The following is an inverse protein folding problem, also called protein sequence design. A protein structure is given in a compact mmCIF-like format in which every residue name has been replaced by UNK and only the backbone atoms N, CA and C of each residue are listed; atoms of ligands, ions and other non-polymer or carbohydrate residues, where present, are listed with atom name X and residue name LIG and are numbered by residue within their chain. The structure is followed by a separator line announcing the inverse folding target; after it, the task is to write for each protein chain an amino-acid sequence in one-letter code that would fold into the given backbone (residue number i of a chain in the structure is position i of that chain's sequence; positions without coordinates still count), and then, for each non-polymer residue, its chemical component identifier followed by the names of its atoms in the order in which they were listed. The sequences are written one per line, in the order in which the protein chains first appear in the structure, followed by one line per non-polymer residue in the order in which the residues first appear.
data_IF_157631862209
#
_entry.id   IF_157631862209
#
_cell.length_a   1.000
_cell.length_b   1.000
_cell.length_c   1.000
_cell.angle_alpha   90.00
_cell.angle_beta   90.00
_cell.angle_gamma   90.00
#
_symmetry.space_group_name_H-M   'P 1'
#
loop_
_entity.id
_entity.type
_entity.pdbx_description
1 polymer ?
2 water ?
#
# COMPACT_ATOMS: atom_id res chain seq x y z
N UNK A 1 -5.42 -13.29 -3.55
CA UNK A 1 -6.73 -12.71 -3.13
C UNK A 1 -6.91 -11.29 -3.67
N UNK A 2 -8.17 -10.88 -3.80
CA UNK A 2 -8.54 -9.56 -4.29
C UNK A 2 -7.94 -8.45 -3.44
N UNK A 3 -7.34 -7.46 -4.10
CA UNK A 3 -6.87 -6.26 -3.45
C UNK A 3 -8.00 -5.24 -3.50
N UNK A 4 -8.55 -4.92 -2.33
CA UNK A 4 -9.70 -4.03 -2.26
C UNK A 4 -9.29 -2.57 -2.38
N UNK A 5 -10.18 -1.79 -3.00
CA UNK A 5 -9.95 -0.38 -3.24
C UNK A 5 -10.63 0.43 -2.14
N UNK A 6 -9.91 1.43 -1.63
CA UNK A 6 -10.46 2.39 -0.65
C UNK A 6 -10.46 3.78 -1.26
N UNK A 7 -11.52 4.55 -0.97
CA UNK A 7 -11.62 5.94 -1.41
C UNK A 7 -11.93 6.89 -0.24
N UNK A 8 -12.72 6.40 0.71
CA UNK A 8 -13.18 7.20 1.84
C UNK A 8 -12.12 7.21 2.94
N UNK A 9 -11.67 8.42 3.37
CA UNK A 9 -10.69 8.53 4.45
C UNK A 9 -11.08 7.76 5.72
N UNK A 10 -12.36 7.70 6.05
CA UNK A 10 -12.79 6.99 7.26
C UNK A 10 -12.48 5.50 7.18
N UNK A 11 -12.50 4.94 5.97
CA UNK A 11 -12.25 3.53 5.77
C UNK A 11 -10.78 3.19 5.93
N UNK A 12 -9.90 4.04 5.39
CA UNK A 12 -8.46 3.83 5.61
C UNK A 12 -8.12 4.02 7.09
N UNK A 13 -8.75 5.00 7.73
CA UNK A 13 -8.52 5.24 9.15
C UNK A 13 -8.84 3.98 9.95
N UNK A 14 -9.97 3.36 9.63
CA UNK A 14 -10.39 2.13 10.32
C UNK A 14 -9.43 0.98 10.06
N UNK A 15 -9.02 0.82 8.80
CA UNK A 15 -8.09 -0.24 8.46
C UNK A 15 -6.79 -0.10 9.26
N UNK A 16 -6.26 1.12 9.30
CA UNK A 16 -4.97 1.34 9.97
C UNK A 16 -5.06 1.17 11.49
N UNK A 17 -6.21 1.50 12.07
CA UNK A 17 -6.47 1.26 13.49
C UNK A 17 -6.59 -0.22 13.86
N UNK A 18 -7.01 -1.05 12.92
CA UNK A 18 -7.35 -2.43 13.25
C UNK A 18 -6.35 -3.46 12.71
N UNK A 19 -5.47 -3.03 11.80
CA UNK A 19 -4.46 -3.91 11.22
C UNK A 19 -3.08 -3.30 11.35
N UNK A 20 -2.13 -4.12 11.80
CA UNK A 20 -0.82 -3.61 12.22
C UNK A 20 0.28 -3.69 11.17
N UNK A 21 -0.03 -4.28 10.02
CA UNK A 21 0.97 -4.49 8.98
C UNK A 21 0.27 -4.35 7.64
N UNK A 22 0.29 -3.13 7.11
CA UNK A 22 -0.54 -2.76 5.95
C UNK A 22 0.31 -2.13 4.86
N UNK A 23 0.13 -2.61 3.63
CA UNK A 23 0.73 -1.99 2.46
C UNK A 23 -0.40 -1.35 1.66
N UNK A 24 -0.25 -0.06 1.32
CA UNK A 24 -1.24 0.61 0.48
C UNK A 24 -0.55 0.99 -0.85
N UNK A 25 -1.14 0.52 -1.95
CA UNK A 25 -0.74 0.95 -3.29
C UNK A 25 -1.54 2.19 -3.67
N UNK A 26 -0.85 3.31 -3.81
CA UNK A 26 -1.48 4.54 -4.29
C UNK A 26 -1.12 4.67 -5.76
N UNK A 27 -2.13 4.78 -6.61
CA UNK A 27 -1.91 4.79 -8.06
C UNK A 27 -2.42 6.05 -8.74
N UNK A 28 -1.77 6.42 -9.83
CA UNK A 28 -2.17 7.57 -10.64
C UNK A 28 -3.51 7.32 -11.34
N UNK A 29 -3.79 6.05 -11.63
CA UNK A 29 -4.98 5.61 -12.35
C UNK A 29 -5.20 4.11 -12.16
N UNK A 30 -6.38 3.61 -12.55
CA UNK A 30 -6.64 2.18 -12.54
C UNK A 30 -5.70 1.43 -13.49
N UNK A 31 -5.47 1.98 -14.68
CA UNK A 31 -4.57 1.37 -15.66
C UNK A 31 -3.12 1.32 -15.13
N UNK A 32 -2.68 2.40 -14.47
CA UNK A 32 -1.34 2.44 -13.93
C UNK A 32 -1.12 1.39 -12.85
N UNK A 33 -2.20 1.04 -12.16
CA UNK A 33 -2.13 0.08 -11.05
C UNK A 33 -2.09 -1.39 -11.48
N UNK A 34 -2.44 -1.68 -12.73
CA UNK A 34 -2.68 -3.06 -13.18
C UNK A 34 -1.59 -4.07 -12.83
N UNK A 35 -0.36 -3.79 -13.25
CA UNK A 35 0.75 -4.73 -13.05
C UNK A 35 1.03 -4.96 -11.58
N UNK A 36 0.99 -3.88 -10.80
CA UNK A 36 1.19 -3.98 -9.36
C UNK A 36 0.07 -4.79 -8.72
N UNK A 37 -1.16 -4.56 -9.14
CA UNK A 37 -2.28 -5.29 -8.54
C UNK A 37 -2.19 -6.78 -8.82
N UNK A 38 -1.73 -7.13 -10.02
CA UNK A 38 -1.57 -8.53 -10.40
C UNK A 38 -0.59 -9.22 -9.45
N UNK A 39 0.56 -8.58 -9.22
CA UNK A 39 1.54 -9.14 -8.31
C UNK A 39 1.06 -9.13 -6.88
N UNK A 40 0.49 -8.00 -6.46
CA UNK A 40 0.09 -7.88 -5.06
C UNK A 40 -0.98 -8.87 -4.66
N UNK A 41 -1.83 -9.27 -5.60
CA UNK A 41 -2.85 -10.26 -5.30
C UNK A 41 -2.21 -11.56 -4.82
N UNK A 42 -1.11 -11.95 -5.45
CA UNK A 42 -0.41 -13.16 -5.04
C UNK A 42 0.33 -12.98 -3.72
N UNK A 43 0.92 -11.81 -3.52
CA UNK A 43 1.59 -11.51 -2.25
C UNK A 43 0.59 -11.58 -1.09
N UNK A 44 -0.58 -10.98 -1.31
CA UNK A 44 -1.61 -10.94 -0.28
C UNK A 44 -2.02 -12.34 0.16
N UNK A 45 -2.09 -13.26 -0.80
CA UNK A 45 -2.43 -14.64 -0.45
C UNK A 45 -1.34 -15.24 0.45
N UNK A 46 -0.09 -14.96 0.12
CA UNK A 46 1.04 -15.56 0.82
C UNK A 46 1.22 -15.02 2.23
N UNK A 47 0.68 -13.84 2.50
CA UNK A 47 0.79 -13.22 3.83
C UNK A 47 -0.55 -13.12 4.57
N UNK A 48 -1.53 -13.91 4.16
CA UNK A 48 -2.84 -13.94 4.81
C UNK A 48 -2.67 -14.13 6.32
N UNK A 49 -3.26 -13.23 7.10
CA UNK A 49 -3.19 -13.28 8.56
C UNK A 49 -2.03 -12.48 9.14
N UNK A 50 -1.05 -12.16 8.29
CA UNK A 50 0.17 -11.47 8.74
C UNK A 50 0.29 -10.07 8.18
N UNK A 51 -0.25 -9.83 6.99
CA UNK A 51 -0.21 -8.51 6.35
C UNK A 51 -1.47 -8.30 5.53
N UNK A 52 -1.81 -7.03 5.31
CA UNK A 52 -3.02 -6.64 4.57
C UNK A 52 -2.56 -5.66 3.49
N UNK A 53 -3.06 -5.88 2.27
CA UNK A 53 -2.74 -5.00 1.14
C UNK A 53 -4.03 -4.42 0.56
N UNK A 54 -4.04 -3.10 0.34
CA UNK A 54 -5.19 -2.45 -0.31
C UNK A 54 -4.67 -1.42 -1.29
N UNK A 55 -5.57 -0.81 -2.05
CA UNK A 55 -5.17 0.21 -3.01
C UNK A 55 -6.08 1.40 -3.03
N UNK A 56 -5.51 2.53 -3.43
CA UNK A 56 -6.26 3.79 -3.57
C UNK A 56 -5.95 4.33 -4.95
N UNK A 57 -6.99 4.66 -5.72
CA UNK A 57 -6.84 5.24 -7.04
C UNK A 57 -6.84 6.77 -6.91
N UNK A 58 -5.65 7.35 -6.84
CA UNK A 58 -5.51 8.80 -6.69
C UNK A 58 -6.02 9.57 -7.90
N UNK A 59 -6.21 8.88 -9.02
CA UNK A 59 -6.80 9.47 -10.21
C UNK A 59 -8.28 9.75 -10.07
N UNK A 60 -8.92 9.05 -9.13
CA UNK A 60 -10.35 9.21 -8.84
C UNK A 60 -10.52 10.49 -8.04
N UNK A 61 -11.32 11.42 -8.56
CA UNK A 61 -11.50 12.70 -7.89
C UNK A 61 -11.96 12.53 -6.43
N UNK A 62 -12.81 11.54 -6.18
CA UNK A 62 -13.34 11.29 -4.85
C UNK A 62 -12.31 10.68 -3.89
N UNK A 63 -11.15 10.27 -4.42
CA UNK A 63 -10.01 9.74 -3.62
C UNK A 63 -8.84 10.71 -3.47
N UNK A 64 -8.85 11.79 -4.26
CA UNK A 64 -7.74 12.77 -4.27
C UNK A 64 -7.43 13.30 -2.88
N UNK A 65 -8.49 13.61 -2.12
CA UNK A 65 -8.43 14.08 -0.75
C UNK A 65 -7.72 13.11 0.18
N UNK A 66 -8.00 11.82 0.01
CA UNK A 66 -7.33 10.81 0.81
C UNK A 66 -5.84 10.76 0.47
N UNK A 67 -5.51 10.79 -0.82
CA UNK A 67 -4.10 10.77 -1.24
C UNK A 67 -3.33 11.98 -0.71
N UNK A 68 -3.97 13.15 -0.71
CA UNK A 68 -3.36 14.35 -0.13
C UNK A 68 -3.14 14.20 1.38
N UNK A 69 -4.15 13.69 2.09
CA UNK A 69 -4.04 13.44 3.54
C UNK A 69 -2.86 12.52 3.87
N UNK A 70 -2.66 11.51 3.03
CA UNK A 70 -1.63 10.51 3.25
C UNK A 70 -0.26 10.87 2.70
N UNK A 71 -0.13 12.09 2.17
CA UNK A 71 1.16 12.64 1.75
C UNK A 71 1.76 11.90 0.56
N UNK A 72 0.88 11.51 -0.36
CA UNK A 72 1.28 10.82 -1.58
C UNK A 72 1.87 11.80 -2.57
N UNK A 73 3.00 11.44 -3.16
CA UNK A 73 3.58 12.23 -4.24
C UNK A 73 3.70 11.45 -5.54
N UNK A 74 2.75 11.66 -6.44
CA UNK A 74 2.79 11.03 -7.76
C UNK A 74 3.07 12.06 -8.85
N UNK A 75 3.61 13.20 -8.45
CA UNK A 75 3.92 14.26 -9.42
C UNK A 75 4.98 13.92 -10.48
N UNK A 76 6.02 13.10 -10.13
CA UNK A 76 7.01 12.78 -11.16
C UNK A 76 6.42 12.01 -12.34
N UNK A 77 6.85 12.35 -13.56
CA UNK A 77 6.29 11.78 -14.78
C UNK A 77 6.54 10.27 -14.94
N UNK A 78 7.63 9.78 -14.35
CA UNK A 78 8.00 8.37 -14.48
C UNK A 78 7.54 7.52 -13.28
N UNK A 79 6.72 8.10 -12.41
CA UNK A 79 6.21 7.39 -11.24
C UNK A 79 4.71 7.14 -11.37
N UNK A 80 4.35 5.87 -11.53
CA UNK A 80 2.98 5.44 -11.77
C UNK A 80 2.24 5.22 -10.46
N UNK A 81 2.98 4.72 -9.48
CA UNK A 81 2.39 4.31 -8.21
C UNK A 81 3.36 4.58 -7.08
N UNK A 82 2.84 4.58 -5.85
CA UNK A 82 3.63 4.59 -4.65
C UNK A 82 3.14 3.49 -3.73
N UNK A 83 4.06 2.74 -3.14
CA UNK A 83 3.73 1.70 -2.17
C UNK A 83 4.16 2.12 -0.77
N UNK A 84 3.19 2.39 0.10
CA UNK A 84 3.51 2.84 1.47
C UNK A 84 3.19 1.74 2.46
N UNK A 85 4.08 1.57 3.43
CA UNK A 85 3.91 0.59 4.50
C UNK A 85 3.57 1.27 5.81
N UNK A 86 2.54 0.74 6.48
CA UNK A 86 2.05 1.25 7.76
C UNK A 86 2.23 0.15 8.78
N UNK A 87 2.96 0.47 9.85
CA UNK A 87 3.21 -0.48 10.93
C UNK A 87 2.58 0.04 12.21
N UNK A 88 1.78 -0.82 12.84
CA UNK A 88 1.14 -0.49 14.12
C UNK A 88 0.34 0.81 14.06
N UNK A 89 -0.27 1.04 12.89
CA UNK A 89 -1.23 2.14 12.73
C UNK A 89 -0.67 3.43 12.18
N UNK A 90 0.63 3.48 11.93
CA UNK A 90 1.26 4.71 11.45
C UNK A 90 2.17 4.45 10.26
N UNK A 91 2.36 5.45 9.41
CA UNK A 91 3.32 5.36 8.32
C UNK A 91 4.67 4.93 8.86
N UNK A 92 5.25 3.92 8.20
CA UNK A 92 6.58 3.44 8.55
C UNK A 92 7.61 3.80 7.49
N UNK A 93 7.39 3.37 6.25
CA UNK A 93 8.32 3.67 5.15
C UNK A 93 7.64 3.54 3.79
N UNK A 94 8.18 4.20 2.77
CA UNK A 94 7.85 3.84 1.39
C UNK A 94 8.60 2.55 1.07
N UNK A 95 7.91 1.58 0.47
CA UNK A 95 8.59 0.36 0.03
C UNK A 95 9.67 0.71 -0.99
N UNK A 96 10.90 0.26 -0.76
CA UNK A 96 12.02 0.65 -1.63
C UNK A 96 12.95 -0.49 -2.02
N UNK A 97 12.45 -1.72 -1.96
CA UNK A 97 13.20 -2.90 -2.40
C UNK A 97 12.64 -3.37 -3.75
N UNK A 98 13.09 -4.51 -4.24
CA UNK A 98 12.63 -4.98 -5.54
C UNK A 98 11.14 -5.25 -5.52
N UNK A 99 10.48 -4.91 -6.62
CA UNK A 99 9.04 -5.19 -6.74
C UNK A 99 8.87 -6.59 -7.31
N UNK A 100 9.08 -7.57 -6.45
CA UNK A 100 8.90 -8.98 -6.79
C UNK A 100 8.17 -9.71 -5.66
N UNK A 101 7.64 -10.88 -5.98
CA UNK A 101 6.90 -11.67 -5.00
C UNK A 101 7.78 -11.96 -3.78
N UNK A 102 8.95 -12.55 -3.98
CA UNK A 102 9.80 -12.94 -2.84
C UNK A 102 10.18 -11.71 -2.00
N UNK A 103 10.47 -10.60 -2.65
CA UNK A 103 10.94 -9.43 -1.93
C UNK A 103 9.83 -8.82 -1.09
N UNK A 104 8.64 -8.67 -1.67
CA UNK A 104 7.55 -8.04 -0.92
C UNK A 104 7.09 -8.97 0.21
N UNK A 105 7.03 -10.26 -0.04
CA UNK A 105 6.63 -11.20 1.01
C UNK A 105 7.65 -11.13 2.16
N UNK A 106 8.95 -11.15 1.84
CA UNK A 106 9.96 -11.10 2.90
C UNK A 106 9.88 -9.79 3.69
N UNK A 107 9.64 -8.68 2.99
CA UNK A 107 9.48 -7.38 3.64
C UNK A 107 8.35 -7.41 4.66
N UNK A 108 7.20 -7.98 4.27
CA UNK A 108 6.04 -8.01 5.17
C UNK A 108 6.21 -8.98 6.34
N UNK A 109 7.15 -9.91 6.22
CA UNK A 109 7.44 -10.91 7.25
C UNK A 109 8.65 -10.51 8.13
N UNK A 110 9.34 -9.41 7.77
CA UNK A 110 10.57 -8.98 8.47
C UNK A 110 10.22 -8.06 9.65
N UNK A 111 10.73 -8.38 10.85
CA UNK A 111 10.56 -7.47 11.98
C UNK A 111 11.31 -6.16 11.76
N UNK A 112 10.68 -5.07 12.15
CA UNK A 112 11.26 -3.75 12.04
C UNK A 112 11.12 -3.12 13.43
N UNK A 113 11.95 -3.61 14.34
CA UNK A 113 11.99 -3.13 15.73
C UNK A 113 12.56 -1.72 15.79
N UNK A 114 12.83 -1.23 17.02
CA UNK A 114 13.18 0.17 17.19
C UNK A 114 14.52 0.51 16.54
N UNK A 115 14.71 1.80 16.19
CA UNK A 115 16.00 2.22 15.67
C UNK A 115 17.08 2.04 16.73
N UNK A 116 18.31 1.82 16.28
CA UNK A 116 19.42 1.43 17.17
C UNK A 116 19.68 2.42 18.31
N UNK A 117 19.37 3.70 18.09
CA UNK A 117 19.59 4.74 19.09
C UNK A 117 18.44 4.87 20.11
#
# INVERSE_FOLDING_TARGET
MLIERISDPKDLKKLLRTRNNVLVLYSKSEVAAENHLRLLSTVAQAVKGQGTICWVDCGDAESRKLCKKMKVDLSPKDKKVELFHYQDGAFHTEYNRAVTFKSIVAFLKDPKGPPLWEEDPGALEHHHHHH
#
